data_IF_839526579938
#
_entry.id   IF_839526579938
#
_cell.length_a   1.000
_cell.length_b   1.000
_cell.length_c   1.000
_cell.angle_alpha   90.00
_cell.angle_beta   90.00
_cell.angle_gamma   90.00
#
_symmetry.space_group_name_H-M   'P 1'
#
loop_
_entity.id
_entity.type
_entity.pdbx_description
1 polymer ?
#
# COMPACT_ATOMS: atom_id res chain seq x y z
N UNK A 1 -11.40 15.86 -12.70
CA UNK A 1 -11.15 14.46 -12.92
C UNK A 1 -10.36 13.64 -12.12
N UNK A 2 -9.86 13.12 -10.80
CA UNK A 2 -9.48 12.45 -10.08
C UNK A 2 -8.29 11.27 -10.83
N UNK A 3 -7.23 11.06 -11.10
CA UNK A 3 -6.53 9.73 -11.85
C UNK A 3 -5.93 9.00 -10.75
N UNK A 4 -5.85 7.99 -10.86
CA UNK A 4 -4.61 7.04 -10.04
C UNK A 4 -4.00 5.89 -11.31
N UNK A 5 -2.93 6.56 -11.57
CA UNK A 5 -2.24 5.94 -12.62
C UNK A 5 -2.98 6.29 -14.13
N UNK A 6 -3.91 5.08 -14.97
CA UNK A 6 -4.43 5.19 -16.17
C UNK A 6 -6.17 5.00 -14.86
N UNK A 7 -6.39 4.50 -14.48
CA UNK A 7 -7.54 4.78 -13.28
C UNK A 7 -8.38 5.49 -13.03
N UNK A 8 -9.05 6.46 -13.77
CA UNK A 8 -9.95 7.43 -13.65
C UNK A 8 -11.22 7.44 -12.65
N UNK A 9 -11.07 8.53 -11.66
CA UNK A 9 -12.23 8.33 -10.51
C UNK A 9 -13.02 10.22 -10.67
N UNK A 10 -14.05 9.93 -9.63
CA UNK A 10 -14.83 11.35 -10.26
C UNK A 10 -13.93 12.10 -9.63
N UNK A 11 -14.69 13.45 -9.43
CA UNK A 11 -13.94 14.60 -8.94
C UNK A 11 -13.63 14.77 -7.19
N UNK A 12 -14.72 13.93 -6.70
CA UNK A 12 -14.41 13.48 -5.09
C UNK A 12 -14.24 12.18 -4.64
N UNK A 13 -13.37 11.09 -5.20
CA UNK A 13 -12.86 9.75 -5.07
C UNK A 13 -13.25 9.78 -3.54
N UNK A 14 -13.72 8.65 -3.33
CA UNK A 14 -13.34 8.06 -1.84
C UNK A 14 -13.16 6.91 -1.71
N UNK A 15 -12.24 6.70 -1.07
CA UNK A 15 -11.12 5.67 -0.76
C UNK A 15 -11.48 5.08 0.29
N UNK A 16 -11.62 3.56 0.53
CA UNK A 16 -11.71 3.03 1.64
C UNK A 16 -10.63 2.82 2.27
N UNK A 17 -10.31 2.90 3.22
CA UNK A 17 -8.76 2.83 3.63
C UNK A 17 -8.39 1.51 4.45
N UNK A 18 -7.17 0.95 4.26
CA UNK A 18 -6.97 -0.29 4.39
C UNK A 18 -6.81 -0.40 6.10
N UNK A 19 -7.53 -1.52 6.83
CA UNK A 19 -7.68 -1.91 8.44
C UNK A 19 -7.73 -3.28 8.60
N UNK A 20 -6.72 -3.40 9.50
CA UNK A 20 -6.47 -4.49 9.70
C UNK A 20 -7.77 -5.64 10.51
N UNK A 21 -8.19 -6.51 10.53
CA UNK A 21 -8.88 -7.28 10.80
C UNK A 21 -10.61 -6.57 10.76
N UNK A 22 -10.58 -5.78 9.80
CA UNK A 22 -12.27 -4.97 9.35
C UNK A 22 -12.28 -5.07 7.82
N UNK A 23 -11.13 -4.65 6.78
CA UNK A 23 -11.07 -4.84 5.50
C UNK A 23 -11.07 -6.02 4.77
N UNK A 24 -11.94 -7.11 5.17
CA UNK A 24 -12.14 -8.28 4.69
C UNK A 24 -13.11 -8.30 3.54
N UNK A 25 -12.82 -8.88 2.15
CA UNK A 25 -14.13 -9.18 1.27
C UNK A 25 -15.23 -8.69 1.33
N UNK A 26 -16.05 -9.33 2.44
CA UNK A 26 -17.02 -9.36 2.36
C UNK A 26 -17.28 -7.35 2.91
N UNK A 27 -16.68 -6.91 4.22
CA UNK A 27 -16.66 -5.62 4.14
C UNK A 27 -16.32 -4.66 2.95
N UNK A 28 -15.36 -4.74 2.30
CA UNK A 28 -14.71 -4.05 1.04
C UNK A 28 -15.92 -3.80 0.02
N UNK A 29 -16.25 -4.85 -0.19
CA UNK A 29 -18.10 -5.16 -1.13
C UNK A 29 -19.06 -4.23 -0.71
N UNK A 30 -19.80 -4.22 1.22
CA UNK A 30 -19.95 -3.35 1.38
C UNK A 30 -19.78 -1.78 0.94
N UNK A 31 -18.81 -1.50 1.39
CA UNK A 31 -18.16 -0.69 0.93
C UNK A 31 -18.44 0.11 -0.12
N UNK A 32 -18.31 -0.80 -1.35
CA UNK A 32 -18.21 -0.12 -2.51
C UNK A 32 -19.87 -0.40 -3.32
N UNK A 33 -20.53 -1.16 -2.27
CA UNK A 33 -22.13 -0.42 -2.57
C UNK A 33 -22.77 0.63 -1.98
N UNK A 34 -21.57 1.33 -1.09
CA UNK A 34 -22.23 2.24 -0.41
C UNK A 34 -21.21 3.49 -0.81
N UNK A 35 -20.18 2.89 -2.10
CA UNK A 35 -20.16 4.63 -2.62
C UNK A 35 -18.55 4.29 -2.87
N UNK A 36 -17.65 3.74 -2.09
CA UNK A 36 -16.52 4.13 -2.27
C UNK A 36 -15.97 3.49 -3.47
N UNK A 37 -14.75 4.16 -4.14
CA UNK A 37 -14.21 4.26 -5.31
C UNK A 37 -13.28 3.29 -5.90
N UNK A 38 -12.14 3.48 -4.43
CA UNK A 38 -11.31 2.46 -4.47
C UNK A 38 -11.59 1.84 -2.74
N UNK A 39 -10.63 0.78 -3.24
CA UNK A 39 -11.09 -0.25 -1.95
C UNK A 39 -9.66 -0.74 -1.77
N UNK A 40 -9.73 -1.30 -0.46
CA UNK A 40 -8.00 -1.78 -0.19
C UNK A 40 -8.02 -2.87 0.37
N UNK A 41 -6.93 -4.14 0.43
CA UNK A 41 -6.88 -5.34 1.26
C UNK A 41 -6.64 -4.70 2.58
N UNK A 42 -6.25 -5.40 3.41
CA UNK A 42 -5.91 -5.26 4.67
C UNK A 42 -4.06 -5.31 4.09
N UNK A 43 -3.56 -5.12 5.18
CA UNK A 43 -1.73 -4.42 4.93
C UNK A 43 -1.48 -5.92 4.77
N UNK A 44 -0.28 -6.41 4.57
CA UNK A 44 0.00 -8.19 4.20
C UNK A 44 1.78 -7.73 4.21
N UNK A 45 2.02 -8.63 4.82
CA UNK A 45 3.73 -8.48 5.34
C UNK A 45 4.53 -9.12 4.22
N UNK A 46 5.21 -8.82 3.88
CA UNK A 46 6.03 -9.00 3.10
C UNK A 46 6.43 -10.41 3.35
N UNK A 47 7.45 -10.42 4.28
CA UNK A 47 8.14 -11.41 4.65
C UNK A 47 7.24 -12.97 4.96
N UNK A 48 5.79 -12.28 5.44
CA UNK A 48 4.87 -13.57 5.53
C UNK A 48 4.25 -14.02 3.94
N UNK A 49 4.06 -13.54 3.36
CA UNK A 49 3.60 -13.63 1.53
C UNK A 49 5.15 -14.73 0.92
N UNK A 50 6.44 -14.09 1.01
CA UNK A 50 7.89 -15.02 0.90
C UNK A 50 7.95 -16.47 1.69
N UNK A 51 7.52 -16.87 2.48
CA UNK A 51 6.87 -17.67 3.18
C UNK A 51 5.92 -18.51 3.07
N UNK A 52 4.99 -18.00 2.15
CA UNK A 52 3.69 -18.38 2.13
C UNK A 52 2.91 -18.54 3.36
N UNK A 53 2.64 -18.16 4.28
CA UNK A 53 1.95 -18.06 5.93
C UNK A 53 0.59 -17.76 4.81
N UNK A 54 -0.22 -18.53 5.37
CA UNK A 54 -1.37 -18.97 5.44
C UNK A 54 -2.42 -17.66 5.62
N UNK A 55 -2.47 -17.00 6.91
CA UNK A 55 -2.68 -15.73 6.97
C UNK A 55 -2.45 -14.53 6.32
N UNK A 56 -1.14 -14.35 5.42
CA UNK A 56 -0.84 -13.23 4.50
C UNK A 56 -1.70 -13.85 3.31
N UNK A 57 -1.76 -15.55 3.04
CA UNK A 57 -1.65 -15.48 1.49
C UNK A 57 -3.43 -14.95 1.14
N UNK A 58 -4.10 -15.69 2.19
CA UNK A 58 -6.09 -14.96 2.52
C UNK A 58 -6.20 -13.82 2.13
N UNK A 59 -5.01 -13.17 2.82
CA UNK A 59 -5.51 -11.26 2.67
C UNK A 59 -5.21 -10.81 0.77
N UNK A 60 -4.80 -11.78 -0.22
CA UNK A 60 -4.52 -11.54 -1.42
C UNK A 60 -5.97 -11.48 -2.05
N UNK A 61 -7.06 -11.99 -1.10
CA UNK A 61 -8.19 -12.83 -2.29
C UNK A 61 -9.03 -11.59 -2.28
N UNK A 62 -9.67 -11.19 -2.99
CA UNK A 62 -9.80 -9.96 -3.86
C UNK A 62 -11.07 -10.93 -5.14
N UNK A 63 -11.76 -9.93 -5.13
CA UNK A 63 -13.40 -9.92 -6.09
C UNK A 63 -13.35 -9.24 -7.33
N UNK A 64 -14.12 -9.40 -8.42
CA UNK A 64 -14.25 -9.04 -9.11
C UNK A 64 -15.17 -7.60 -9.08
N UNK A 65 -16.29 -7.75 -7.93
CA UNK A 65 -16.98 -6.82 -7.58
C UNK A 65 -16.18 -5.39 -6.66
N UNK A 66 -15.08 -5.36 -6.13
CA UNK A 66 -14.63 -4.78 -5.35
C UNK A 66 -13.59 -3.98 -6.45
N UNK A 67 -13.50 -3.76 -8.07
CA UNK A 67 -12.71 -3.35 -8.74
C UNK A 67 -13.13 -1.86 -8.21
N UNK A 68 -12.18 -0.89 -8.42
CA UNK A 68 -10.84 -0.79 -8.13
C UNK A 68 -10.59 -1.48 -7.09
N UNK A 69 -9.30 -2.12 -7.08
CA UNK A 69 -9.11 -3.02 -5.79
C UNK A 69 -7.57 -2.79 -5.55
N UNK A 70 -7.20 -2.35 -4.43
CA UNK A 70 -5.35 -2.04 -4.42
C UNK A 70 -5.65 -3.18 -3.24
N UNK A 71 -3.69 -3.86 -3.64
CA UNK A 71 -3.25 -4.47 -2.12
C UNK A 71 -2.01 -3.96 -1.53
N UNK A 72 -2.60 -3.82 -0.34
CA UNK A 72 -1.42 -2.93 0.54
C UNK A 72 -0.95 -3.93 0.92
N UNK A 73 0.54 -3.58 0.52
CA UNK A 73 1.64 -4.48 1.45
C UNK A 73 2.74 -3.75 2.50
N UNK A 74 3.31 -4.60 3.04
CA UNK A 74 4.49 -3.66 4.23
C UNK A 74 5.66 -4.76 4.30
N UNK A 75 6.81 -4.05 4.18
CA UNK A 75 7.88 -4.71 4.72
C UNK A 75 8.92 -3.64 5.03
N UNK A 76 10.32 -4.12 5.37
CA UNK A 76 11.90 -3.99 5.93
C UNK A 76 12.89 -3.92 5.30
N UNK A 77 12.80 -4.88 4.36
CA UNK A 77 13.80 -5.03 3.62
C UNK A 77 13.32 -4.71 1.70
N UNK A 78 14.36 -4.48 1.13
CA UNK A 78 14.01 -3.89 -0.68
C UNK A 78 14.05 -5.57 -1.43
N UNK A 79 14.80 -6.71 -0.44
CA UNK A 79 14.75 -7.73 -1.58
C UNK A 79 13.04 -8.67 -1.06
N UNK A 80 12.95 -8.77 0.29
CA UNK A 80 11.49 -8.98 0.71
C UNK A 80 9.99 -8.63 -0.43
N UNK A 81 10.01 -7.16 0.00
CA UNK A 81 9.30 -6.55 -0.94
C UNK A 81 9.30 -6.25 -2.32
N UNK A 82 10.43 -6.64 -2.92
CA UNK A 82 10.37 -6.54 -5.00
C UNK A 82 9.83 -8.42 -5.11
N UNK A 83 10.16 -9.33 -4.28
CA UNK A 83 9.74 -10.76 -4.20
C UNK A 83 8.06 -10.79 -3.97
N UNK A 84 7.48 -9.95 -3.01
CA UNK A 84 6.34 -9.69 -2.56
C UNK A 84 5.14 -9.30 -3.77
N UNK A 85 5.68 -8.02 -4.76
CA UNK A 85 5.11 -8.16 -5.82
C UNK A 85 4.97 -8.85 -6.80
N UNK A 86 5.93 -9.75 -7.22
CA UNK A 86 5.50 -10.62 -8.45
C UNK A 86 4.54 -11.87 -7.24
N UNK A 87 4.21 -12.07 -6.20
CA UNK A 87 3.45 -12.46 -5.58
C UNK A 87 1.94 -11.78 -5.78
N UNK A 88 1.93 -10.81 -5.15
CA UNK A 88 0.62 -9.90 -5.23
C UNK A 88 -0.16 -9.55 -7.38
N UNK A 89 0.94 -9.42 -7.80
CA UNK A 89 0.62 -9.20 -8.96
C UNK A 89 -0.46 -10.85 -9.77
N UNK A 90 0.04 -11.79 -8.73
CA UNK A 90 -1.09 -13.07 -9.78
C UNK A 90 -1.83 -13.24 -9.11
N UNK A 91 -2.48 -12.40 -8.31
CA UNK A 91 -3.94 -11.72 -7.62
C UNK A 91 -4.30 -10.92 -8.30
N UNK A 92 -3.72 -10.15 -9.57
CA UNK A 92 -4.47 -9.11 -10.59
C UNK A 92 -5.02 -8.26 -9.86
N UNK A 93 -4.48 -7.40 -9.00
CA UNK A 93 -4.99 -6.45 -8.18
C UNK A 93 -5.12 -4.69 -9.13
N UNK A 94 -5.49 -3.83 -8.98
CA UNK A 94 -5.90 -2.88 -9.89
C UNK A 94 -4.58 -2.16 -9.44
N UNK A 95 -4.31 -2.10 -7.83
CA UNK A 95 -3.09 -0.95 -7.80
C UNK A 95 -2.22 -1.56 -6.72
N UNK A 96 -1.16 -1.50 -6.42
CA UNK A 96 0.05 -1.88 -5.02
C UNK A 96 0.06 -0.27 -4.07
N UNK A 97 -0.62 -1.32 -3.58
CA UNK A 97 -0.41 0.25 -1.95
C UNK A 97 0.63 -0.13 -1.21
N UNK A 98 1.65 0.64 -0.64
CA UNK A 98 2.60 0.24 0.17
C UNK A 98 2.29 0.78 1.52
N UNK A 99 2.38 0.42 2.81
CA UNK A 99 2.10 1.01 4.25
C UNK A 99 3.20 1.55 4.92
N UNK A 100 3.43 2.56 4.86
CA UNK A 100 4.54 3.45 5.56
C UNK A 100 3.79 4.06 6.73
N UNK A 101 2.78 3.98 6.88
CA UNK A 101 1.99 4.36 8.43
C UNK A 101 2.00 3.72 9.58
N UNK A 102 2.20 2.56 9.70
CA UNK A 102 1.48 1.52 10.47
C UNK A 102 2.77 1.64 12.05
N UNK A 103 1.93 2.13 13.02
CA UNK A 103 2.75 2.26 14.64
C UNK A 103 3.08 1.24 15.07
N UNK A 104 2.35 -0.01 14.70
CA UNK A 104 2.27 -1.32 15.80
C UNK A 104 4.38 -1.37 15.91
N UNK A 105 4.37 -1.83 17.19
CA UNK A 105 5.87 -1.57 17.71
C UNK A 105 6.54 -2.98 16.84
N UNK A 106 6.14 -3.85 16.62
CA UNK A 106 6.72 -4.92 16.15
C UNK A 106 6.73 -5.14 14.49
N UNK A 107 5.99 -4.31 13.81
CA UNK A 107 6.55 -3.32 12.69
C UNK A 107 7.51 -2.61 12.69
N UNK A 108 7.16 -1.65 13.53
CA UNK A 108 8.29 -0.33 13.16
C UNK A 108 9.50 -0.48 13.58
N UNK A 109 9.57 -1.68 15.17
CA UNK A 109 11.26 -2.19 15.51
C UNK A 109 11.64 -3.27 14.31
N UNK A 110 11.26 -3.04 13.52
CA UNK A 110 12.00 -3.96 11.92
C UNK A 110 12.11 -2.71 10.92
N UNK A 111 11.76 -1.58 10.85
CA UNK A 111 11.97 -0.34 10.09
C UNK A 111 11.09 -0.50 9.00
N UNK A 112 9.42 -0.87 9.35
CA UNK A 112 8.53 -1.19 8.67
C UNK A 112 7.25 -0.48 8.82
N UNK A 113 6.35 0.17 7.96
CA UNK A 113 5.59 1.02 8.59
C UNK A 113 5.92 2.05 8.53
N UNK A 114 5.42 2.98 9.83
CA UNK A 114 5.99 4.25 10.36
C UNK A 114 7.77 4.08 10.63
N UNK A 115 8.05 2.98 11.08
CA UNK A 115 9.59 3.33 11.04
C UNK A 115 10.37 3.50 9.95
N UNK A 116 10.16 3.52 8.81
CA UNK A 116 10.77 4.40 7.37
C UNK A 116 10.97 5.71 7.44
N UNK A 117 9.67 6.36 8.21
CA UNK A 117 9.63 7.71 8.08
C UNK A 117 11.73 8.14 8.98
N UNK A 118 12.02 7.47 9.61
CA UNK A 118 13.16 7.86 10.09
C UNK A 118 14.24 7.39 9.25
N UNK A 119 14.13 7.17 7.67
CA UNK A 119 15.48 7.02 6.98
C UNK A 119 14.35 7.47 5.13
N UNK A 120 14.31 8.54 5.26
CA UNK A 120 13.24 9.36 4.32
C UNK A 120 14.42 8.52 2.63
N UNK A 121 15.45 8.65 2.48
CA UNK A 121 16.19 8.23 1.95
C UNK A 121 16.12 6.43 1.35
N UNK A 122 16.16 5.84 2.48
CA UNK A 122 15.89 3.90 1.87
C UNK A 122 14.21 4.14 1.77
N UNK A 123 13.45 4.80 2.00
CA UNK A 123 12.05 4.85 1.69
C UNK A 123 12.11 5.16 -0.01
N UNK A 124 12.46 6.54 -0.45
CA UNK A 124 12.64 6.60 -1.88
C UNK A 124 13.16 5.77 -2.47
N UNK A 125 14.34 5.04 -2.13
CA UNK A 125 15.04 3.75 -2.82
C UNK A 125 14.04 2.68 -2.84
N UNK A 126 13.57 2.26 -2.31
CA UNK A 126 13.07 1.10 -1.55
C UNK A 126 11.45 1.91 -2.87
N UNK A 127 11.06 2.57 -2.76
CA UNK A 127 10.12 2.74 -3.75
C UNK A 127 10.58 3.10 -5.17
N UNK A 128 11.22 3.59 -5.50
CA UNK A 128 11.64 4.11 -7.02
C UNK A 128 11.94 2.06 -7.66
N UNK A 129 12.30 1.10 -6.68
CA UNK A 129 12.81 0.14 -7.16
C UNK A 129 11.43 -0.79 -7.54
N UNK A 130 10.63 -0.45 -6.10
CA UNK A 130 9.42 -1.35 -6.27
C UNK A 130 8.16 -0.66 -7.41
N UNK A 131 8.59 0.15 -7.77
CA UNK A 131 7.92 1.34 -9.01
C UNK A 131 8.40 0.50 -10.11
N UNK A 132 9.64 0.47 -10.26
CA UNK A 132 10.29 -0.32 -11.51
C UNK A 132 10.00 -1.84 -11.80
N UNK A 133 9.73 -2.22 -10.47
CA UNK A 133 9.58 -3.85 -10.59
C UNK A 133 7.77 -4.08 -11.30
N UNK A 134 7.24 -3.03 -11.73
CA UNK A 134 5.37 -3.47 -11.89
C UNK A 134 4.87 -2.90 -12.66
N UNK A 135 4.21 -2.42 -13.73
CA UNK A 135 3.43 -1.99 -14.64
C UNK A 135 1.94 -1.16 -14.09
N UNK A 136 1.53 -2.01 -12.32
CA UNK A 136 0.66 -1.32 -12.02
C UNK A 136 0.94 -0.36 -11.51
N UNK A 137 -0.27 0.95 -11.27
CA UNK A 137 -0.02 1.92 -10.42
C UNK A 137 0.81 1.47 -9.31
N UNK A 138 1.54 2.31 -8.24
CA UNK A 138 2.09 1.95 -7.08
C UNK A 138 1.05 3.33 -6.07
N UNK A 139 0.98 3.37 -5.13
CA UNK A 139 0.37 4.13 -3.89
C UNK A 139 0.94 3.84 -2.72
N UNK A 140 0.99 5.02 -1.95
CA UNK A 140 1.83 4.77 -0.68
C UNK A 140 0.76 5.34 0.12
N UNK A 141 0.41 4.73 1.50
CA UNK A 141 -0.69 5.35 2.46
C UNK A 141 0.88 5.67 3.70
N UNK A 142 1.17 6.83 4.29
CA UNK A 142 1.85 7.32 4.95
C UNK A 142 1.56 8.35 5.90
N UNK A 143 1.97 8.67 6.96
CA UNK A 143 1.67 9.31 8.36
C UNK A 143 2.46 11.18 7.80
N UNK A 144 1.80 11.77 8.45
CA UNK A 144 2.72 13.41 8.31
C UNK A 144 4.58 13.19 8.96
N UNK A 145 4.97 12.50 9.24
CA UNK A 145 6.10 12.46 10.06
C UNK A 145 6.35 11.27 10.90
N UNK A 146 7.51 10.99 11.30
CA UNK A 146 7.85 9.93 12.47
C UNK A 146 6.84 10.34 13.58
N UNK A 147 7.01 11.24 14.51
CA UNK A 147 6.67 12.49 15.57
C UNK A 147 6.35 13.63 14.91
N UNK A 148 6.10 14.56 15.93
CA UNK A 148 5.79 15.59 15.63
C UNK A 148 6.76 16.85 15.54
N UNK A 149 8.03 16.18 15.82
CA UNK A 149 9.25 17.30 15.74
C UNK A 149 9.76 16.86 14.36
N UNK A 150 9.13 16.04 13.16
CA UNK A 150 9.59 15.27 12.52
C UNK A 150 8.69 15.13 11.37
N UNK A 151 7.84 16.23 10.96
CA UNK A 151 6.81 16.19 10.67
C UNK A 151 7.39 16.67 8.67
N UNK A 152 6.97 16.05 7.79
CA UNK A 152 8.01 16.00 6.34
C UNK A 152 6.79 15.65 5.51
N UNK A 153 5.79 15.32 5.54
CA UNK A 153 4.78 14.90 4.34
C UNK A 153 5.13 15.86 2.93
N UNK A 154 5.56 16.99 2.94
CA UNK A 154 5.51 17.72 1.82
C UNK A 154 6.54 17.14 1.13
N UNK A 155 8.09 17.26 1.72
CA UNK A 155 9.16 16.84 1.36
C UNK A 155 9.06 15.03 0.97
N UNK A 156 8.35 14.45 1.98
CA UNK A 156 7.88 13.06 1.49
C UNK A 156 6.90 12.71 0.34
N UNK A 157 5.77 13.13 0.15
CA UNK A 157 5.16 13.67 -1.44
C UNK A 157 5.71 14.23 -2.58
N UNK A 158 7.06 14.92 -2.42
CA UNK A 158 7.55 15.11 -3.72
C UNK A 158 8.51 14.34 -4.23
N UNK A 159 9.25 13.54 -3.14
CA UNK A 159 9.91 12.43 -3.18
C UNK A 159 9.28 11.20 -3.73
N UNK A 160 8.45 10.90 -3.04
CA UNK A 160 7.77 9.90 -3.71
C UNK A 160 7.07 9.97 -5.09
N UNK A 161 6.61 10.95 -5.56
CA UNK A 161 6.14 11.44 -6.56
C UNK A 161 7.27 11.17 -7.73
N UNK A 162 8.39 11.80 -7.40
CA UNK A 162 9.46 12.10 -8.25
C UNK A 162 10.21 10.86 -8.68
N UNK A 163 9.96 9.80 -8.22
CA UNK A 163 10.09 8.12 -8.38
C UNK A 163 9.18 7.38 -8.57
N UNK A 164 7.74 8.44 -9.17
CA UNK A 164 6.50 7.95 -10.17
C UNK A 164 5.47 7.35 -9.20
N UNK A 165 5.59 7.47 -7.72
CA UNK A 165 4.29 6.98 -7.14
C UNK A 165 3.17 7.28 -7.65
N UNK A 166 2.02 7.17 -7.83
CA UNK A 166 0.72 7.59 -8.58
C UNK A 166 -0.64 8.08 -7.15
N UNK A 167 0.21 8.06 -6.21
CA UNK A 167 -0.90 8.51 -5.29
C UNK A 167 -0.61 8.31 -3.61
#
# INVERSE_FOLDING_TARGET
>A
MVKIGDIELGEFPLLLAPMEDVSDPPFRALCKEQGADVVYTEFVSSEGLIRNAAKSVMKLDIYEKERPVGIQIFGATMESMLQTIDIVEKSKPDIIDINFGCPVKKVVSKGAGAGILKDICLMEKLTAEMVKRTNLPVTVKTRLGWDHDSIKIVEVAERLQDVGVKS
#
